data_IF_200651588876
#
_entry.id   IF_200651588876
#
_cell.length_a   1.000
_cell.length_b   1.000
_cell.length_c   1.000
_cell.angle_alpha   90.00
_cell.angle_beta   90.00
_cell.angle_gamma   90.00
#
_symmetry.space_group_name_H-M   'P 1'
#
loop_
_entity.id
_entity.type
_entity.pdbx_description
1 polymer ?
#
# COMPACT_ATOMS: atom_id res chain seq x y z
N UNK A 1 12.42 -3.10 22.89
CA UNK A 1 11.56 -3.60 22.14
C UNK A 1 11.01 -5.05 22.50
N UNK A 2 10.04 -5.05 23.31
CA UNK A 2 9.74 -6.37 23.31
C UNK A 2 9.38 -7.42 22.19
N UNK A 3 9.69 -8.73 21.83
CA UNK A 3 9.83 -8.85 20.81
C UNK A 3 7.91 -9.32 19.99
N UNK A 4 8.05 -8.64 19.46
CA UNK A 4 6.14 -8.19 18.64
C UNK A 4 6.04 -9.59 17.97
N UNK A 5 5.00 -10.49 18.45
CA UNK A 5 4.41 -11.41 17.47
C UNK A 5 4.54 -11.61 16.01
N UNK A 6 4.93 -12.01 15.54
CA UNK A 6 5.42 -11.82 13.56
C UNK A 6 3.94 -11.81 13.16
N UNK A 7 2.87 -12.41 13.61
CA UNK A 7 1.40 -11.79 12.95
C UNK A 7 1.14 -11.21 13.38
N UNK A 8 1.39 -9.84 14.71
CA UNK A 8 0.92 -8.50 14.93
C UNK A 8 1.87 -7.74 13.46
N UNK A 9 3.21 -7.83 13.16
CA UNK A 9 4.13 -7.35 12.62
C UNK A 9 3.23 -7.58 11.32
N UNK A 10 2.94 -8.84 10.82
CA UNK A 10 2.18 -8.87 9.16
C UNK A 10 1.22 -8.06 9.30
N UNK A 11 0.49 -7.48 10.35
CA UNK A 11 -0.49 -7.13 10.04
C UNK A 11 -0.40 -5.70 10.35
N UNK A 12 0.10 -5.28 10.85
CA UNK A 12 1.02 -4.10 10.98
C UNK A 12 1.34 -3.08 9.33
N UNK A 13 2.22 -4.20 8.91
CA UNK A 13 2.82 -4.29 7.44
C UNK A 13 1.74 -3.94 6.82
N UNK A 14 0.48 -5.02 6.88
CA UNK A 14 -0.82 -4.58 6.17
C UNK A 14 -1.57 -3.49 5.39
N UNK A 15 -1.51 -3.11 6.92
CA UNK A 15 -2.09 -1.44 7.43
C UNK A 15 -1.15 -0.70 6.95
N UNK A 16 -0.51 -1.22 7.13
CA UNK A 16 0.62 0.89 6.40
C UNK A 16 0.80 0.41 5.43
N UNK A 17 0.96 -0.48 4.49
CA UNK A 17 0.72 -0.96 2.91
C UNK A 17 -0.48 -0.19 2.41
N UNK A 18 -1.55 -0.16 3.22
CA UNK A 18 -2.64 0.62 2.60
C UNK A 18 -3.10 1.99 3.02
N UNK A 19 -2.21 2.70 3.51
CA UNK A 19 -1.68 3.81 3.91
C UNK A 19 -0.66 4.63 2.72
N UNK A 20 -0.91 5.71 2.17
CA UNK A 20 0.03 6.19 1.74
C UNK A 20 1.11 7.46 2.07
N UNK A 21 1.69 7.44 2.72
CA UNK A 21 2.77 8.10 3.12
C UNK A 21 3.90 8.62 2.47
N UNK A 22 3.46 8.53 1.24
CA UNK A 22 4.43 9.04 -0.34
C UNK A 22 4.02 10.65 -0.10
N UNK A 23 4.53 11.66 -0.53
CA UNK A 23 4.42 13.40 -1.40
C UNK A 23 5.30 13.41 -2.04
N UNK A 24 4.41 13.33 -3.22
CA UNK A 24 5.25 14.00 -4.19
C UNK A 24 6.01 15.42 -4.27
N UNK A 25 6.96 15.81 -4.89
CA UNK A 25 7.42 17.33 -4.95
C UNK A 25 7.72 17.20 -6.63
N UNK A 26 6.66 18.27 -6.82
CA UNK A 26 6.69 18.08 -8.40
C UNK A 26 6.48 20.05 -8.59
N UNK A 27 6.79 20.40 -9.63
CA UNK A 27 6.81 21.88 -10.33
C UNK A 27 7.81 22.16 -11.45
N UNK A 28 8.08 23.32 -11.55
CA UNK A 28 8.65 23.88 -12.52
C UNK A 28 10.37 23.63 -12.60
N UNK A 29 10.59 24.04 -13.59
CA UNK A 29 12.22 23.91 -13.92
C UNK A 29 12.19 24.80 -12.70
N UNK A 30 14.10 24.43 -12.59
CA UNK A 30 14.84 25.80 -11.75
C UNK A 30 13.84 26.20 -10.34
N UNK A 31 13.04 25.34 -9.99
CA UNK A 31 11.74 26.11 -9.01
C UNK A 31 12.68 25.49 -7.66
N UNK A 32 13.75 25.05 -7.57
CA UNK A 32 14.44 24.55 -6.45
C UNK A 32 14.27 22.80 -5.67
N UNK A 33 13.19 22.05 -6.17
CA UNK A 33 12.80 21.07 -5.64
C UNK A 33 13.96 20.19 -5.22
N UNK A 34 14.78 19.75 -5.67
CA UNK A 34 15.87 19.11 -4.91
C UNK A 34 16.86 20.08 -3.96
N UNK A 35 16.76 21.22 -4.26
CA UNK A 35 16.98 21.72 -3.18
C UNK A 35 16.01 22.18 -1.58
N UNK A 36 14.67 21.85 -2.02
CA UNK A 36 14.34 22.30 -0.89
C UNK A 36 13.88 20.42 -0.56
N UNK A 37 13.94 19.39 -1.21
CA UNK A 37 13.90 17.96 -0.78
C UNK A 37 15.11 17.76 0.07
N UNK A 38 16.28 18.23 -0.61
CA UNK A 38 17.95 18.37 0.52
C UNK A 38 17.58 18.84 2.17
N UNK A 39 16.88 20.19 2.11
CA UNK A 39 16.64 21.50 2.73
C UNK A 39 15.65 20.38 3.63
N UNK A 40 14.67 19.38 3.70
CA UNK A 40 13.51 19.25 4.26
C UNK A 40 14.21 17.97 4.97
N UNK A 41 14.93 16.72 3.93
CA UNK A 41 15.33 15.35 4.33
C UNK A 41 16.93 15.27 5.22
N UNK A 42 17.73 16.47 5.12
CA UNK A 42 19.04 16.56 5.44
C UNK A 42 20.11 15.37 4.13
N UNK A 43 19.64 14.70 3.35
CA UNK A 43 20.25 13.78 2.05
C UNK A 43 20.53 14.80 0.89
N UNK A 44 21.27 14.39 0.56
CA UNK A 44 22.25 15.28 -0.83
C UNK A 44 21.38 14.87 -2.03
N UNK A 45 20.43 15.04 -2.20
CA UNK A 45 19.80 15.09 -3.47
C UNK A 45 20.52 15.52 -4.78
N UNK A 46 20.97 15.25 -5.84
CA UNK A 46 21.41 15.59 -6.96
C UNK A 46 21.53 17.07 -7.44
N UNK A 47 21.60 18.27 -7.04
CA UNK A 47 21.08 19.58 -7.43
C UNK A 47 22.31 19.78 -8.81
N UNK A 48 21.43 19.54 -9.72
CA UNK A 48 22.44 20.01 -10.69
C UNK A 48 21.95 21.37 -11.35
N UNK A 49 23.06 22.07 -12.18
CA UNK A 49 22.83 23.38 -12.37
C UNK A 49 22.43 22.83 -13.94
N UNK A 50 21.74 21.88 -14.48
CA UNK A 50 21.63 21.70 -15.75
C UNK A 50 20.21 21.11 -15.64
N UNK A 51 19.05 21.92 -16.79
CA UNK A 51 17.99 21.92 -17.18
C UNK A 51 17.13 20.92 -16.62
N UNK A 52 17.57 19.69 -17.02
CA UNK A 52 17.32 18.32 -17.06
C UNK A 52 18.01 17.45 -16.21
N UNK A 53 17.91 17.46 -14.52
CA UNK A 53 18.54 17.31 -13.80
C UNK A 53 18.13 15.99 -13.42
N UNK A 54 16.57 15.84 -12.91
CA UNK A 54 15.98 14.90 -12.53
C UNK A 54 14.57 13.95 -13.88
N UNK A 55 15.72 13.45 -14.23
CA UNK A 55 15.01 12.01 -15.53
C UNK A 55 13.67 11.45 -14.98
N UNK A 56 14.21 10.60 -13.79
CA UNK A 56 13.27 9.48 -13.51
C UNK A 56 12.71 10.25 -11.74
N UNK A 57 11.68 9.01 -11.20
CA UNK A 57 11.15 9.74 -9.59
C UNK A 57 11.86 9.11 -8.92
N UNK A 58 12.52 10.02 -7.85
CA UNK A 58 13.90 9.30 -7.20
C UNK A 58 12.95 9.62 -5.73
N UNK A 59 12.90 8.44 -4.69
CA UNK A 59 12.43 8.53 -3.35
C UNK A 59 13.51 9.15 -2.54
N UNK A 60 13.19 9.51 -1.85
CA UNK A 60 13.96 10.25 -0.54
C UNK A 60 13.06 9.87 0.83
N UNK A 61 13.90 9.15 1.47
CA UNK A 61 13.27 9.14 3.12
C UNK A 61 12.90 10.39 3.73
N UNK A 62 11.79 10.59 4.21
CA UNK A 62 11.67 11.62 5.23
C UNK A 62 10.68 11.18 6.67
N UNK A 63 12.21 11.89 7.27
CA UNK A 63 12.38 10.91 9.01
C UNK A 63 11.74 9.69 9.05
N UNK A 64 11.49 8.82 9.76
CA UNK A 64 11.10 7.39 9.66
C UNK A 64 10.00 6.91 9.51
N UNK A 65 8.91 7.97 8.57
CA UNK A 65 7.54 7.98 8.43
C UNK A 65 7.25 7.99 7.20
N UNK A 66 7.94 8.57 6.32
CA UNK A 66 7.48 9.19 4.94
C UNK A 66 8.50 8.94 4.27
N UNK A 67 7.98 9.39 2.76
CA UNK A 67 8.74 9.30 1.32
C UNK A 67 8.62 10.49 0.85
N UNK A 68 9.74 11.47 0.19
CA UNK A 68 9.35 12.67 -0.75
C UNK A 68 9.72 11.84 -1.81
N UNK A 69 8.71 12.20 -2.97
CA UNK A 69 9.42 11.55 -4.29
C UNK A 69 9.47 13.04 -5.42
N UNK A 70 10.89 13.34 -5.49
CA UNK A 70 11.13 13.85 -6.57
C UNK A 70 10.83 13.62 -8.10
N UNK A 71 10.05 14.30 -8.80
CA UNK A 71 9.70 14.74 -10.21
C UNK A 71 10.00 15.23 -10.80
N UNK A 72 10.33 14.55 -11.86
CA UNK A 72 10.74 16.30 -13.21
C UNK A 72 10.12 17.40 -13.39
N UNK A 73 10.98 18.30 -13.74
CA UNK A 73 10.14 19.36 -13.87
C UNK A 73 9.00 19.56 -14.97
N UNK A 74 8.28 20.16 -13.85
CA UNK A 74 6.95 20.24 -15.25
C UNK A 74 6.76 21.32 -16.99
N UNK A 75 6.53 20.67 -17.90
CA UNK A 75 7.04 21.47 -19.25
C UNK A 75 8.51 21.06 -19.86
N UNK A 76 8.92 20.35 -19.13
CA UNK A 76 10.25 20.02 -20.33
C UNK A 76 10.17 19.30 -21.49
N UNK A 77 10.78 19.60 -22.17
CA UNK A 77 11.00 18.74 -23.26
C UNK A 77 10.70 17.12 -23.55
N UNK A 78 11.41 16.75 -22.77
CA UNK A 78 11.18 15.09 -22.24
C UNK A 78 9.69 14.68 -21.71
N UNK A 79 8.88 16.08 -20.98
CA UNK A 79 7.65 15.58 -20.04
C UNK A 79 6.88 16.30 -20.48
N UNK A 80 6.05 15.61 -21.27
CA UNK A 80 4.57 16.63 -21.82
C UNK A 80 3.69 16.20 -20.97
N UNK A 81 2.51 17.08 -20.86
CA UNK A 81 1.63 17.26 -19.65
C UNK A 81 0.60 15.55 -19.67
N UNK A 82 0.62 15.24 -20.90
CA UNK A 82 0.21 13.81 -20.99
C UNK A 82 1.29 12.62 -20.10
N UNK A 83 2.08 12.54 -20.37
CA UNK A 83 3.20 11.82 -20.13
C UNK A 83 3.59 11.98 -18.08
N UNK A 84 3.52 12.99 -17.95
CA UNK A 84 3.82 13.46 -16.90
C UNK A 84 2.54 13.35 -15.66
N UNK A 85 1.21 13.55 -16.52
CA UNK A 85 -0.27 12.54 -16.03
C UNK A 85 0.08 10.92 -15.58
N UNK A 86 0.27 10.87 -16.63
CA UNK A 86 1.01 9.01 -16.74
C UNK A 86 1.55 8.53 -15.57
N UNK A 87 2.74 10.03 -15.32
CA UNK A 87 3.95 9.67 -14.32
C UNK A 87 3.34 9.32 -12.91
N UNK A 88 1.97 10.17 -12.53
CA UNK A 88 1.76 10.63 -11.63
C UNK A 88 0.99 9.67 -11.21
N UNK A 89 -0.04 9.07 -12.13
CA UNK A 89 -0.73 7.70 -11.97
C UNK A 89 -0.58 6.35 -11.26
N UNK A 90 1.42 5.98 -12.29
CA UNK A 90 1.78 5.43 -11.79
C UNK A 90 2.65 4.98 -10.27
N UNK A 91 2.72 6.49 -9.82
CA UNK A 91 3.06 6.65 -8.60
C UNK A 91 2.41 6.36 -7.49
N UNK A 92 1.00 6.43 -8.27
CA UNK A 92 -0.59 6.24 -7.09
C UNK A 92 -0.57 7.55 -6.01
N UNK A 93 -0.13 8.82 -6.86
CA UNK A 93 -0.01 10.51 -5.89
C UNK A 93 -1.11 10.74 -5.20
N UNK A 94 -0.96 10.88 -3.91
CA UNK A 94 -2.25 11.49 -3.04
C UNK A 94 -1.55 12.95 -2.48
N UNK A 95 -0.60 13.27 -2.42
CA UNK A 95 -0.19 14.93 -1.58
C UNK A 95 0.54 14.86 -2.80
N UNK A 96 0.83 16.28 -3.03
CA UNK A 96 1.55 17.12 -3.80
C UNK A 96 2.16 18.20 -3.14
N UNK A 97 3.04 18.52 -2.89
CA UNK A 97 4.01 19.76 -2.61
C UNK A 97 4.54 20.48 -4.29
N UNK A 98 3.64 21.33 -4.82
CA UNK A 98 3.67 21.98 -5.52
C UNK A 98 4.74 23.36 -6.15
N UNK A 99 6.29 23.46 -6.36
CA UNK A 99 6.80 23.93 -6.29
C UNK A 99 7.26 25.32 -7.46
N UNK A 100 7.29 26.34 -7.39
CA UNK A 100 7.20 27.01 -8.30
C UNK A 100 8.04 28.44 -7.82
N UNK A 101 8.66 28.94 -8.72
CA UNK A 101 9.58 30.39 -8.41
C UNK A 101 9.17 32.10 -8.94
N UNK A 102 8.30 31.57 -10.10
CA UNK A 102 7.80 32.38 -10.82
C UNK A 102 6.36 32.22 -11.30
N UNK A 103 6.04 33.01 -12.76
CA UNK A 103 4.20 33.01 -13.27
C UNK A 103 3.99 31.54 -13.28
N UNK A 104 3.01 30.93 -12.85
CA UNK A 104 2.35 29.86 -13.83
C UNK A 104 2.08 29.85 -15.01
N UNK A 105 2.62 28.95 -15.52
CA UNK A 105 2.93 28.86 -17.12
C UNK A 105 1.41 27.76 -17.59
N UNK A 106 1.25 27.53 -19.02
CA UNK A 106 0.03 27.02 -19.47
C UNK A 106 0.19 25.20 -19.16
N UNK A 107 1.83 25.18 -19.00
CA UNK A 107 1.88 23.38 -18.09
C UNK A 107 1.48 23.45 -17.00
N UNK A 108 2.08 23.89 -16.00
CA UNK A 108 1.59 24.14 -14.84
C UNK A 108 0.07 23.84 -14.49
N UNK A 109 -0.59 24.28 -15.17
CA UNK A 109 -2.25 24.97 -15.08
C UNK A 109 -2.59 23.50 -15.44
N UNK A 110 -2.29 22.67 -16.85
CA UNK A 110 -2.49 21.25 -16.81
C UNK A 110 -2.56 20.88 -15.93
N UNK A 111 -1.56 20.53 -15.65
CA UNK A 111 -1.12 19.83 -14.22
C UNK A 111 -2.00 19.66 -13.02
N UNK A 112 -2.12 21.26 -12.42
CA UNK A 112 -2.97 21.29 -11.43
C UNK A 112 -4.02 21.48 -11.94
N UNK A 113 -4.76 21.59 -13.11
CA UNK A 113 -6.47 21.17 -13.25
C UNK A 113 -5.89 19.77 -13.12
N UNK A 114 -5.52 18.51 -13.76
CA UNK A 114 -5.54 17.31 -13.40
C UNK A 114 -5.13 17.16 -11.91
N UNK A 115 -4.33 17.73 -11.24
CA UNK A 115 -4.73 17.49 -9.88
C UNK A 115 -5.79 17.14 -8.89
N UNK A 116 -6.05 18.14 -9.39
CA UNK A 116 -7.58 18.82 -8.67
C UNK A 116 -8.76 17.91 -9.10
N UNK A 117 -8.82 17.67 -10.59
CA UNK A 117 -9.76 16.69 -11.00
C UNK A 117 -9.13 14.79 -10.52
N UNK A 118 -8.56 14.72 -9.86
CA UNK A 118 -8.41 13.47 -9.38
C UNK A 118 -8.32 14.27 -7.51
N UNK A 119 -8.89 14.44 -7.23
CA UNK A 119 -9.12 15.05 -5.98
C UNK A 119 -7.39 14.63 -5.48
N UNK A 120 -6.76 15.16 -6.03
CA UNK A 120 -5.18 14.62 -4.80
C UNK A 120 -4.80 16.10 -4.08
N UNK A 121 -4.61 16.23 -2.78
CA UNK A 121 -4.20 17.12 -2.30
C UNK A 121 -2.88 17.68 -2.52
N UNK A 122 -3.11 18.96 -2.94
CA UNK A 122 -1.85 19.75 -3.44
C UNK A 122 -1.50 21.30 -2.07
N UNK A 123 -0.54 21.01 -1.95
CA UNK A 123 0.58 22.16 -0.99
C UNK A 123 1.34 23.39 -2.09
N UNK A 124 0.67 24.44 -1.89
CA UNK A 124 1.64 25.38 -2.96
C UNK A 124 2.99 25.71 -2.18
N UNK A 125 4.09 25.80 -3.01
CA UNK A 125 5.24 26.18 -2.29
C UNK A 125 5.81 27.28 -3.44
N UNK A 126 5.70 28.58 -3.15
CA UNK A 126 6.22 29.84 -4.05
C UNK A 126 7.83 29.71 -3.43
N UNK A 127 8.83 29.58 -4.02
CA UNK A 127 10.37 28.77 -3.54
C UNK A 127 11.05 30.56 -3.74
N UNK A 128 12.18 30.65 -3.49
CA UNK A 128 13.21 31.55 -4.21
C UNK A 128 12.98 33.07 -3.25
N UNK A 129 12.36 32.69 -1.97
CA UNK A 129 11.46 34.27 -1.63
C UNK A 129 12.74 35.63 -1.68
N UNK A 130 13.86 34.78 -1.26
CA UNK A 130 15.22 35.76 -1.48
C UNK A 130 14.95 36.74 -3.02
N UNK A 131 14.61 35.74 -3.98
CA UNK A 131 14.85 36.48 -4.82
C UNK A 131 13.39 37.66 -5.04
N UNK A 132 12.39 37.62 -4.25
CA UNK A 132 10.94 38.63 -3.96
C UNK A 132 12.22 40.19 -3.38
N UNK A 133 12.38 40.46 -3.95
CA UNK A 133 12.85 41.95 -4.05
C UNK A 133 12.19 43.33 -4.67
N UNK A 134 11.97 44.98 -4.05
CA UNK A 134 11.81 45.44 -5.02
C UNK A 134 12.83 46.31 -5.09
N UNK A 135 13.31 46.30 -6.34
CA UNK A 135 14.72 46.61 -7.34
C UNK A 135 14.34 48.65 -6.78
N UNK A 136 13.41 48.84 -6.28
CA UNK A 136 12.90 50.39 -6.14
C UNK A 136 13.40 50.79 -4.60
N UNK A 137 13.13 50.05 -4.04
CA UNK A 137 13.42 49.82 -2.11
C UNK A 137 12.58 50.38 -1.70
N UNK A 138 11.09 50.75 -2.69
CA UNK A 138 10.05 51.45 -2.13
C UNK A 138 9.13 50.66 -0.95
N UNK A 139 8.92 49.14 -1.21
CA UNK A 139 8.52 47.81 -0.68
C UNK A 139 9.25 47.13 -0.24
N UNK A 140 8.92 47.01 1.01
CA UNK A 140 9.18 45.77 1.96
C UNK A 140 8.93 44.23 1.50
N UNK A 141 9.60 43.53 2.00
CA UNK A 141 9.62 41.96 1.23
C UNK A 141 8.20 41.32 1.77
N UNK A 142 7.82 42.12 2.93
CA UNK A 142 5.94 41.43 3.58
C UNK A 142 5.32 41.94 2.98
N UNK A 143 5.23 43.21 1.95
CA UNK A 143 4.50 43.74 1.22
C UNK A 143 4.30 43.21 -0.40
N UNK A 144 5.50 42.82 -0.39
CA UNK A 144 5.43 41.63 -1.79
C UNK A 144 5.07 40.38 -2.15
N UNK A 145 4.95 39.89 -0.52
CA UNK A 145 4.66 38.56 0.06
C UNK A 145 2.99 38.38 -0.26
N UNK A 146 2.31 39.92 0.46
CA UNK A 146 1.11 39.82 0.32
C UNK A 146 0.56 39.93 -0.94
N UNK A 147 1.39 40.87 -1.91
CA UNK A 147 1.08 41.02 -3.15
C UNK A 147 0.52 39.64 -4.20
N UNK A 148 1.88 38.75 -3.96
CA UNK A 148 2.09 37.42 -3.97
C UNK A 148 0.74 37.00 -3.65
N UNK A 149 1.30 36.77 -2.89
CA UNK A 149 -0.15 35.92 -2.11
C UNK A 149 -1.80 35.86 -2.61
N UNK A 150 -2.00 37.20 -3.19
CA UNK A 150 -3.56 37.89 -3.99
C UNK A 150 -2.97 37.56 -4.92
N UNK A 151 -2.41 37.88 -6.02
CA UNK A 151 -2.17 37.26 -7.57
C UNK A 151 -2.20 35.80 -7.18
N UNK A 152 -1.52 34.84 -6.55
CA UNK A 152 -1.67 33.51 -6.70
C UNK A 152 -2.95 32.96 -6.62
N UNK A 153 -3.57 33.54 -5.65
CA UNK A 153 -5.17 33.38 -4.96
C UNK A 153 -5.85 33.56 -6.02
N UNK A 154 -5.63 34.82 -6.86
CA UNK A 154 -6.71 34.77 -7.68
C UNK A 154 -6.44 33.81 -9.45
N UNK A 155 -5.58 34.04 -9.51
CA UNK A 155 -4.42 32.32 -10.39
C UNK A 155 -5.47 31.32 -10.35
N UNK A 156 -5.34 31.11 -8.79
CA UNK A 156 -5.42 29.03 -8.98
C UNK A 156 -6.68 28.99 -8.07
N UNK A 157 -7.64 30.17 -7.93
CA UNK A 157 -9.02 30.05 -7.78
C UNK A 157 -9.83 30.02 -9.22
N UNK A 158 -9.15 29.95 -10.15
CA UNK A 158 -9.92 29.58 -11.71
C UNK A 158 -9.79 28.24 -11.63
N UNK A 159 -8.61 27.35 -10.83
CA UNK A 159 -8.12 26.34 -11.08
C UNK A 159 -8.40 25.46 -10.26
N UNK A 160 -8.92 25.69 -9.19
CA UNK A 160 -8.98 24.67 -8.24
C UNK A 160 -10.34 25.39 -7.01
N UNK A 161 -11.12 24.89 -6.28
CA UNK A 161 -12.03 25.36 -5.74
C UNK A 161 -11.77 24.72 -4.49
N UNK A 162 -10.91 24.34 -4.21
CA UNK A 162 -10.69 23.75 -2.40
C UNK A 162 -9.54 25.26 -1.95
N UNK A 163 -9.98 25.42 -0.62
CA UNK A 163 -8.93 26.13 0.36
C UNK A 163 -7.86 25.96 0.07
N UNK A 164 -6.87 27.11 -0.89
CA UNK A 164 -5.28 26.83 -0.91
C UNK A 164 -4.82 27.41 -0.27
N UNK A 165 -3.62 26.17 0.32
CA UNK A 165 -2.80 26.35 1.32
C UNK A 165 -1.53 27.28 0.60
N UNK A 166 -0.76 27.82 0.63
CA UNK A 166 0.42 28.52 0.28
C UNK A 166 1.53 28.57 1.06
N UNK A 167 3.00 28.41 0.89
CA UNK A 167 4.08 28.62 1.74
C UNK A 167 5.19 29.15 1.01
N UNK A 168 5.72 30.34 1.53
CA UNK A 168 6.33 31.30 0.53
C UNK A 168 8.02 30.53 1.28
N UNK A 169 8.65 30.01 0.80
CA UNK A 169 10.19 29.69 1.27
C UNK A 169 11.39 30.12 0.64
N UNK A 170 12.26 30.67 1.53
CA UNK A 170 13.63 30.08 0.90
C UNK A 170 14.74 29.40 1.41
N UNK A 171 15.06 28.48 0.41
CA UNK A 171 16.54 27.28 0.84
C UNK A 171 17.14 28.24 1.61
N UNK A 172 18.02 28.95 0.53
CA UNK A 172 19.04 29.70 0.77
C UNK A 172 19.62 30.56 2.14
N UNK A 173 17.81 31.04 2.98
CA UNK A 173 18.18 32.03 3.82
C UNK A 173 17.05 31.49 5.03
N UNK A 174 16.92 29.88 4.95
CA UNK A 174 16.24 29.16 5.55
C UNK A 174 15.00 29.61 6.37
N UNK A 175 14.32 30.44 5.08
CA UNK A 175 12.95 31.20 5.36
C UNK A 175 11.68 29.98 5.21
N UNK A 176 10.69 29.81 5.86
CA UNK A 176 9.36 29.15 5.77
C UNK A 176 9.34 27.63 5.60
N UNK A 177 10.49 27.10 6.04
CA UNK A 177 10.97 25.84 6.13
C UNK A 177 10.46 24.95 7.37
N UNK A 178 10.64 25.46 8.38
CA UNK A 178 9.96 25.06 9.27
C UNK A 178 8.51 25.00 9.42
N UNK A 179 7.60 25.89 8.50
CA UNK A 179 6.38 25.76 9.05
C UNK A 179 5.82 25.10 7.56
N UNK A 180 7.01 24.89 6.62
CA UNK A 180 6.35 23.59 6.01
C UNK A 180 6.80 21.77 6.26
N UNK A 181 8.15 22.29 7.04
CA UNK A 181 7.83 20.78 8.30
C UNK A 181 6.81 20.90 8.96
N UNK A 182 5.90 21.55 9.60
CA UNK A 182 5.22 21.60 10.41
C UNK A 182 4.06 20.86 9.73
N UNK A 183 3.71 21.65 8.29
CA UNK A 183 2.55 20.77 7.55
C UNK A 183 2.68 19.92 7.18
N UNK A 184 3.98 19.49 6.94
CA UNK A 184 4.23 17.87 6.39
C UNK A 184 3.97 17.11 7.88
N UNK A 185 4.74 17.13 8.81
CA UNK A 185 4.18 16.41 9.77
C UNK A 185 3.22 16.18 9.97
N UNK A 186 1.93 17.36 10.13
CA UNK A 186 0.35 17.28 10.63
C UNK A 186 -0.08 16.56 9.47
N UNK A 187 0.71 16.21 8.32
CA UNK A 187 -0.41 15.18 6.99
C UNK A 187 0.38 14.11 7.33
N UNK A 188 1.38 13.44 8.28
CA UNK A 188 1.59 12.47 8.62
C UNK A 188 1.03 12.00 9.36
N UNK A 189 1.01 13.01 10.76
CA UNK A 189 0.32 12.88 12.29
C UNK A 189 -1.42 11.95 11.99
N UNK A 190 -1.76 12.95 10.82
CA UNK A 190 -3.52 12.35 10.35
C UNK A 190 -3.20 10.67 9.90
N UNK A 191 -2.22 10.40 8.93
CA UNK A 191 -1.51 9.14 8.61
C UNK A 191 -1.77 8.12 9.61
N UNK A 192 -0.89 8.17 10.59
CA UNK A 192 -0.59 7.80 11.83
C UNK A 192 -2.02 7.43 12.37
N UNK A 193 -2.96 8.72 12.66
CA UNK A 193 -4.12 8.36 13.16
C UNK A 193 -4.68 7.78 12.33
N UNK A 194 -4.94 7.84 10.88
CA UNK A 194 -5.50 6.99 10.55
C UNK A 194 -4.97 5.35 10.44
N UNK A 195 -3.90 5.23 10.81
CA UNK A 195 -3.13 3.55 11.01
C UNK A 195 -3.86 3.35 12.00
N UNK A 196 -3.67 3.95 12.97
CA UNK A 196 -4.19 3.12 14.42
C UNK A 196 -5.42 3.19 14.36
N UNK A 197 -6.68 3.75 13.42
CA UNK A 197 -7.89 3.62 13.77
C UNK A 197 -8.54 2.64 12.54
N UNK A 198 -7.21 1.87 11.77
CA UNK A 198 -7.38 0.83 11.44
C UNK A 198 -6.61 -0.47 11.97
N UNK A 199 -5.82 -0.65 12.90
CA UNK A 199 -4.85 -1.37 13.37
C UNK A 199 -6.11 -2.24 14.61
N UNK A 200 -6.96 -0.53 14.58
CA UNK A 200 -8.25 -1.62 15.34
C UNK A 200 -9.10 -1.40 15.38
N UNK A 201 -9.60 -1.58 13.97
CA UNK A 201 -10.68 -2.15 13.32
C UNK A 201 -11.04 -3.21 12.75
N UNK A 202 -11.86 -4.05 12.86
CA UNK A 202 -12.43 -5.45 13.02
C UNK A 202 -12.84 -5.75 11.46
N UNK A 203 -12.93 -5.04 10.64
CA UNK A 203 -13.16 -4.95 9.21
C UNK A 203 -11.63 -5.05 8.82
N UNK A 204 -10.57 -4.37 8.79
CA UNK A 204 -9.34 -4.56 8.32
C UNK A 204 -8.29 -6.03 9.12
N UNK A 205 -9.17 -5.88 10.25
CA UNK A 205 -8.46 -7.09 10.87
C UNK A 205 -8.54 -8.59 10.47
N UNK A 206 -10.27 -8.65 9.97
CA UNK A 206 -11.03 -9.68 8.99
C UNK A 206 -10.32 -9.67 7.90
N UNK A 207 -10.15 -8.41 6.91
CA UNK A 207 -9.67 -8.29 6.12
C UNK A 207 -8.15 -9.09 5.61
N UNK A 208 -7.39 -9.21 6.37
CA UNK A 208 -6.42 -9.45 6.66
C UNK A 208 -5.85 -11.05 6.34
N UNK A 209 -6.90 -11.18 7.71
CA UNK A 209 -6.87 -12.70 7.63
C UNK A 209 -7.48 -13.62 6.11
N UNK A 210 -8.53 -12.80 6.21
CA UNK A 210 -9.33 -13.90 4.86
C UNK A 210 -8.01 -13.48 3.60
N UNK A 211 -7.46 -12.45 3.24
CA UNK A 211 -6.78 -12.42 2.33
C UNK A 211 -5.40 -13.76 2.48
N UNK A 212 -5.02 -13.83 3.84
CA UNK A 212 -4.00 -14.55 4.18
C UNK A 212 -4.33 -16.35 3.95
N UNK A 213 -5.64 -16.41 4.64
CA UNK A 213 -6.67 -17.81 4.15
C UNK A 213 -6.40 -18.08 2.99
N UNK A 214 -6.89 -17.04 2.06
CA UNK A 214 -7.11 -17.30 0.62
C UNK A 214 -5.89 -17.37 -0.04
N UNK A 215 -4.85 -16.79 0.08
CA UNK A 215 -3.38 -16.77 -0.25
C UNK A 215 -2.89 -18.65 0.10
N UNK A 216 -3.23 -18.78 1.57
CA UNK A 216 -2.96 -20.46 1.74
C UNK A 216 -3.44 -21.58 0.81
N UNK A 217 -4.99 -21.22 1.03
CA UNK A 217 -5.53 -22.26 0.07
C UNK A 217 -5.22 -22.25 -1.35
N UNK A 218 -4.81 -20.97 -1.88
CA UNK A 218 -4.50 -20.76 -3.34
C UNK A 218 -2.97 -21.85 -3.42
N UNK A 219 -2.31 -21.68 -2.57
CA UNK A 219 -0.72 -22.51 -2.56
C UNK A 219 -1.18 -24.09 -1.96
N UNK A 220 -1.84 -24.35 -1.27
CA UNK A 220 -2.44 -25.74 -0.84
C UNK A 220 -3.06 -26.03 -2.27
N UNK A 221 -3.40 -25.66 -3.18
CA UNK A 221 -4.19 -26.45 -3.88
C UNK A 221 -3.23 -26.00 -5.47
N UNK A 222 -1.88 -25.77 -5.82
CA UNK A 222 -1.32 -26.07 -6.57
C UNK A 222 -0.60 -27.28 -7.11
N UNK A 223 -0.05 -27.32 -8.12
CA UNK A 223 0.62 -28.71 -8.73
C UNK A 223 1.45 -29.50 -7.86
N UNK A 224 2.38 -28.37 -7.48
CA UNK A 224 3.25 -28.87 -6.29
C UNK A 224 2.47 -29.60 -4.82
N UNK A 225 1.51 -29.14 -4.81
CA UNK A 225 0.43 -29.67 -3.43
C UNK A 225 -0.10 -30.99 -3.91
N UNK A 226 0.14 -31.43 -4.93
CA UNK A 226 -0.78 -32.76 -4.97
C UNK A 226 -0.52 -34.16 -4.38
N UNK A 227 0.76 -34.20 -4.20
CA UNK A 227 1.28 -35.25 -3.48
C UNK A 227 0.96 -35.09 -2.16
N UNK A 228 0.35 -33.90 -1.80
CA UNK A 228 0.93 -33.54 -0.40
C UNK A 228 -0.91 -34.11 0.19
N UNK A 229 -1.55 -33.33 -0.70
CA UNK A 229 -3.57 -33.83 -0.12
C UNK A 229 -3.54 -35.03 -0.42
N UNK A 230 -2.71 -35.67 -1.41
CA UNK A 230 -2.73 -37.36 -1.74
C UNK A 230 -1.92 -38.31 -0.65
N UNK A 231 -0.67 -37.58 -0.19
CA UNK A 231 -0.01 -38.08 0.15
C UNK A 231 -0.44 -38.30 2.26
N UNK A 232 -0.33 -39.58 2.62
CA UNK A 232 -0.54 -40.00 3.98
C UNK A 232 -0.19 -38.85 5.13
N UNK A 233 0.32 -37.65 4.61
CA UNK A 233 1.38 -36.92 5.55
C UNK A 233 0.39 -35.57 5.90
N UNK A 234 -0.97 -35.37 6.75
CA UNK A 234 -1.19 -34.42 6.68
C UNK A 234 -1.00 -33.19 8.01
N UNK A 235 0.67 -33.97 8.48
CA UNK A 235 1.72 -32.91 9.39
C UNK A 235 2.27 -32.32 8.35
N UNK A 236 2.34 -31.99 6.94
CA UNK A 236 3.12 -30.85 6.25
C UNK A 236 1.54 -30.05 5.98
N UNK A 237 0.91 -30.19 6.11
CA UNK A 237 -0.33 -29.52 5.77
C UNK A 237 -0.56 -28.60 7.16
N UNK A 238 -0.67 -29.23 7.89
CA UNK A 238 -0.66 -28.73 9.97
C UNK A 238 0.86 -27.61 9.74
N UNK A 239 1.85 -28.27 9.91
CA UNK A 239 2.54 -27.35 9.99
C UNK A 239 2.85 -26.13 9.06
N UNK A 240 2.77 -26.31 7.44
CA UNK A 240 2.69 -24.94 6.78
C UNK A 240 1.33 -23.91 7.03
N UNK A 241 0.65 -24.67 7.25
CA UNK A 241 -0.41 -23.77 8.13
C UNK A 241 -0.04 -22.99 9.23
N UNK A 242 0.46 -23.98 10.27
CA UNK A 242 0.60 -22.89 11.43
C UNK A 242 1.84 -21.58 11.32
N UNK A 243 2.58 -22.02 10.40
CA UNK A 243 4.01 -21.47 9.94
C UNK A 243 2.78 -20.21 8.87
N UNK A 244 2.41 -20.28 8.37
CA UNK A 244 1.55 -19.09 7.91
C UNK A 244 0.88 -18.41 8.58
N UNK A 245 0.49 -18.31 9.81
CA UNK A 245 -0.61 -17.74 10.40
C UNK A 245 0.90 -17.65 12.04
N UNK A 246 1.95 -18.18 11.80
CA UNK A 246 2.58 -18.05 12.29
C UNK A 246 2.21 -18.05 14.47
N UNK A 247 1.54 -19.60 14.06
CA UNK A 247 0.95 -20.19 15.42
C UNK A 247 1.76 -21.01 16.35
N UNK A 248 2.44 -20.63 16.91
CA UNK A 248 3.15 -21.16 18.49
C UNK A 248 2.82 -22.61 18.72
N UNK A 249 3.62 -23.65 19.48
CA UNK A 249 2.99 -24.70 19.55
C UNK A 249 1.92 -24.60 20.81
N UNK A 250 2.13 -23.46 21.83
CA UNK A 250 1.10 -23.19 22.82
C UNK A 250 -0.32 -23.04 21.89
N UNK A 251 0.03 -22.45 20.83
CA UNK A 251 -1.10 -21.64 20.06
C UNK A 251 -2.12 -23.02 19.54
N UNK A 252 -0.97 -24.17 19.22
CA UNK A 252 -1.40 -25.56 18.21
C UNK A 252 -2.42 -26.18 19.24
N UNK A 253 -1.69 -26.31 20.80
CA UNK A 253 -2.06 -27.39 21.81
C UNK A 253 -3.96 -26.58 22.36
N UNK A 254 -4.01 -24.89 21.91
CA UNK A 254 -5.10 -24.20 22.03
C UNK A 254 -6.23 -24.95 20.90
N UNK A 255 -5.44 -25.23 19.92
CA UNK A 255 -6.30 -25.18 18.54
C UNK A 255 -6.95 -26.64 18.65
N UNK A 256 -6.20 -27.52 19.07
CA UNK A 256 -6.24 -28.96 19.81
C UNK A 256 -7.38 -28.98 20.35
N UNK A 257 -7.62 -28.40 21.38
CA UNK A 257 -8.55 -28.25 23.02
C UNK A 257 -9.58 -27.82 22.26
N UNK A 258 -9.76 -26.85 21.49
CA UNK A 258 -11.10 -25.75 20.93
C UNK A 258 -12.01 -26.43 19.58
N UNK A 259 -11.09 -27.78 18.64
CA UNK A 259 -11.57 -27.95 17.56
C UNK A 259 -11.58 -29.78 17.05
N UNK A 260 -11.78 -30.23 18.70
CA UNK A 260 -11.24 -31.62 18.46
C UNK A 260 -11.93 -32.21 16.83
N UNK A 261 -13.21 -32.09 16.77
CA UNK A 261 -14.20 -31.90 15.69
C UNK A 261 -13.56 -31.85 14.12
N UNK A 262 -12.25 -30.85 14.08
CA UNK A 262 -11.77 -30.73 13.27
C UNK A 262 -10.69 -31.57 12.76
N UNK A 263 -9.97 -32.36 14.06
CA UNK A 263 -9.27 -33.20 14.44
C UNK A 263 -9.94 -34.53 13.85
N UNK A 264 -10.99 -35.02 14.15
CA UNK A 264 -11.49 -35.82 13.74
C UNK A 264 -12.30 -36.13 12.48
N UNK A 265 -12.36 -34.62 12.14
CA UNK A 265 -13.03 -34.92 10.35
C UNK A 265 -11.63 -35.20 9.51
N UNK A 266 -10.23 -34.69 9.92
CA UNK A 266 -8.93 -34.58 9.34
C UNK A 266 -8.74 -36.46 9.66
N UNK A 267 -8.62 -36.90 10.65
CA UNK A 267 -8.39 -38.27 10.51
C UNK A 267 -9.77 -39.07 9.88
N UNK A 268 -11.12 -38.92 9.85
CA UNK A 268 -12.31 -39.88 8.75
C UNK A 268 -11.73 -39.39 7.53
N UNK A 269 -11.24 -38.21 7.08
CA UNK A 269 -10.74 -38.16 5.71
C UNK A 269 -9.12 -38.84 4.98
N UNK A 270 -8.36 -38.97 6.47
CA UNK A 270 -7.23 -39.80 5.85
C UNK A 270 -7.74 -41.61 6.21
N UNK A 271 -8.80 -41.92 6.97
CA UNK A 271 -9.31 -43.37 6.66
C UNK A 271 -9.97 -43.56 5.83
N UNK A 272 -10.60 -42.56 4.82
CA UNK A 272 -11.81 -43.08 3.80
C UNK A 272 -10.31 -43.57 2.34
N UNK A 273 -9.17 -42.80 2.85
CA UNK A 273 -8.17 -43.02 1.68
C UNK A 273 -7.73 -44.42 1.60
N UNK A 274 -8.09 -45.38 2.69
CA UNK A 274 -7.45 -46.51 3.03
C UNK A 274 -7.89 -47.22 1.27
N UNK A 275 -9.03 -47.01 0.60
CA UNK A 275 -9.70 -47.63 0.11
C UNK A 275 -9.93 -47.74 -1.59
N UNK A 276 -8.84 -46.47 -1.79
CA UNK A 276 -9.16 -46.40 -3.63
C UNK A 276 -7.88 -46.24 -4.24
N UNK A 277 -7.49 -47.39 -5.02
CA UNK A 277 -5.77 -47.16 -5.48
C UNK A 277 -6.41 -46.06 -7.34
N UNK A 278 -7.67 -45.90 -7.23
CA UNK A 278 -7.95 -45.32 -9.01
C UNK A 278 -7.69 -43.59 -9.07
N UNK A 279 -7.19 -42.99 -7.93
CA UNK A 279 -7.18 -41.54 -8.21
C UNK A 279 -6.16 -40.74 -8.53
N UNK A 280 -5.19 -41.69 -9.31
CA UNK A 280 -4.36 -40.66 -10.17
C UNK A 280 -4.37 -40.30 -11.34
N UNK A 281 -5.43 -40.81 -11.77
CA UNK A 281 -5.50 -40.67 -13.46
C UNK A 281 -6.70 -39.43 -13.24
N UNK A 282 -7.80 -38.82 -12.15
CA UNK A 282 -8.25 -38.27 -12.39
C UNK A 282 -8.20 -36.90 -11.90
N UNK A 283 -6.68 -36.83 -11.01
CA UNK A 283 -6.72 -35.40 -10.61
C UNK A 283 -5.97 -34.53 -11.28
N UNK A 284 -5.45 -34.93 -12.49
CA UNK A 284 -4.00 -34.18 -13.51
C UNK A 284 -5.29 -33.13 -14.03
N UNK A 285 -6.30 -33.29 -14.67
CA UNK A 285 -7.37 -32.07 -15.32
C UNK A 285 -7.57 -31.11 -14.14
N UNK A 286 -7.89 -31.94 -12.68
CA UNK A 286 -8.28 -30.84 -11.78
C UNK A 286 -7.71 -30.21 -11.27
N UNK A 287 -6.23 -29.95 -11.29
CA UNK A 287 -5.40 -29.16 -10.95
C UNK A 287 -5.18 -27.91 -11.81
N UNK A 288 -5.13 -28.37 -13.00
CA UNK A 288 -4.78 -27.54 -14.35
C UNK A 288 -6.43 -26.41 -14.18
N UNK A 289 -6.93 -27.05 -14.00
CA UNK A 289 -8.73 -26.18 -14.03
C UNK A 289 -8.50 -25.39 -12.72
N UNK A 290 -8.22 -25.71 -11.55
CA UNK A 290 -8.09 -25.04 -10.57
C UNK A 290 -7.40 -24.11 -10.57
N UNK A 291 -5.92 -24.25 -11.16
CA UNK A 291 -5.24 -22.72 -11.12
C UNK A 291 -5.69 -21.82 -12.43
N UNK A 292 -6.62 -22.57 -13.13
CA UNK A 292 -7.10 -21.75 -14.36
C UNK A 292 -8.07 -20.84 -13.94
N UNK A 293 -9.21 -21.25 -12.60
CA UNK A 293 -9.88 -20.57 -12.32
C UNK A 293 -9.59 -19.51 -11.20
N UNK A 294 -8.93 -20.10 -10.30
CA UNK A 294 -8.13 -19.03 -9.54
C UNK A 294 -7.10 -17.88 -10.27
N UNK A 295 -7.32 -17.85 -11.23
CA UNK A 295 -7.22 -16.86 -12.06
C UNK A 295 -8.00 -15.99 -12.90
N UNK A 296 -9.28 -16.46 -12.80
CA UNK A 296 -10.36 -16.09 -13.30
C UNK A 296 -11.00 -15.89 -11.93
N UNK A 297 -11.14 -14.73 -10.94
CA UNK A 297 -11.42 -13.65 -10.01
C UNK A 297 -13.03 -14.12 -9.85
N UNK A 298 -13.59 -14.62 -10.03
CA UNK A 298 -15.49 -14.70 -10.11
C UNK A 298 -16.48 -16.29 -10.09
N UNK A 299 -15.60 -16.90 -9.75
CA UNK A 299 -16.42 -18.48 -9.83
C UNK A 299 -16.37 -19.09 -8.07
N UNK A 300 -17.00 -19.41 -7.62
CA UNK A 300 -17.32 -20.34 -6.40
C UNK A 300 -16.03 -21.52 -6.23
N UNK A 301 -15.53 -21.72 -5.61
CA UNK A 301 -14.78 -23.18 -6.16
C UNK A 301 -15.26 -24.32 -5.67
N UNK A 302 -16.43 -24.14 -4.87
CA UNK A 302 -17.50 -25.32 -4.66
C UNK A 302 -18.19 -25.51 -5.98
N UNK A 303 -19.13 -24.00 -6.72
CA UNK A 303 -19.94 -24.59 -7.61
C UNK A 303 -18.90 -25.17 -9.26
N UNK A 304 -17.81 -24.24 -9.31
CA UNK A 304 -16.94 -24.80 -10.05
C UNK A 304 -16.37 -26.47 -9.93
N UNK A 305 -16.20 -26.95 -8.80
CA UNK A 305 -15.75 -28.34 -9.13
C UNK A 305 -17.58 -29.49 -9.05
N UNK A 306 -18.81 -28.70 -8.70
CA UNK A 306 -19.66 -29.49 -9.21
C UNK A 306 -19.86 -28.94 -10.68
N UNK A 307 -19.34 -28.52 -11.10
CA UNK A 307 -19.76 -28.32 -12.37
C UNK A 307 -19.09 -29.41 -13.58
N UNK A 308 -18.12 -29.36 -12.99
CA UNK A 308 -16.62 -30.04 -14.07
C UNK A 308 -16.78 -32.11 -13.71
N UNK A 309 -16.76 -32.02 -12.82
CA UNK A 309 -16.91 -33.48 -12.17
C UNK A 309 -17.65 -34.71 -12.29
N UNK A 310 -18.85 -33.84 -11.95
CA UNK A 310 -19.88 -34.57 -11.70
C UNK A 310 -20.02 -35.36 -10.48
N UNK A 311 -20.97 -36.30 -9.80
CA UNK A 311 -21.82 -36.41 -8.22
C UNK A 311 -20.33 -37.54 -7.94
N UNK A 312 -20.09 -38.09 -8.90
CA UNK A 312 -18.96 -39.25 -8.37
C UNK A 312 -17.18 -38.53 -7.88
N UNK A 313 -16.92 -37.89 -8.50
CA UNK A 313 -15.87 -36.84 -8.53
C UNK A 313 -15.56 -36.37 -7.45
N UNK A 314 -16.51 -35.46 -7.12
CA UNK A 314 -17.37 -34.96 -5.87
C UNK A 314 -17.56 -35.60 -4.61
N UNK A 315 -17.73 -36.70 -4.80
CA UNK A 315 -18.18 -37.70 -3.66
C UNK A 315 -16.68 -38.12 -2.94
N UNK A 316 -15.47 -38.54 -3.88
CA UNK A 316 -14.56 -38.58 -3.58
C UNK A 316 -13.18 -37.67 -3.30
N UNK A 317 -13.72 -36.90 -3.81
CA UNK A 317 -12.29 -35.54 -3.32
C UNK A 317 -12.84 -34.39 -2.35
N UNK A 318 -14.05 -34.09 -2.49
CA UNK A 318 -14.67 -33.00 -1.60
C UNK A 318 -14.40 -33.38 -0.36
N UNK A 319 -14.82 -34.77 0.51
CA UNK A 319 -13.93 -34.33 1.72
C UNK A 319 -12.83 -34.06 2.38
N UNK A 320 -11.78 -34.37 1.53
CA UNK A 320 -10.31 -33.89 1.56
C UNK A 320 -10.06 -32.51 1.44
N UNK A 321 -10.78 -32.10 0.34
CA UNK A 321 -10.82 -30.53 -0.13
C UNK A 321 -11.24 -29.67 1.26
N UNK A 322 -12.70 -30.27 1.96
CA UNK A 322 -13.19 -29.76 3.01
C UNK A 322 -13.00 -29.88 3.97
N UNK A 323 -11.85 -30.69 4.55
CA UNK A 323 -11.21 -31.01 5.63
C UNK A 323 -9.77 -29.54 5.32
N UNK A 324 -9.05 -29.55 4.39
CA UNK A 324 -8.17 -28.22 4.46
C UNK A 324 -7.98 -27.15 4.93
N UNK A 325 -9.98 -26.93 4.07
CA UNK A 325 -10.52 -25.69 3.99
C UNK A 325 -10.79 -25.86 5.45
N UNK A 326 -11.75 -26.59 5.75
CA UNK A 326 -12.39 -26.53 7.56
C UNK A 326 -11.08 -26.30 8.17
N UNK A 327 -9.73 -26.86 7.83
CA UNK A 327 -8.54 -26.98 9.27
C UNK A 327 -7.78 -25.40 8.73
N UNK A 328 -7.45 -24.91 7.63
CA UNK A 328 -7.51 -23.32 7.24
C UNK A 328 -7.92 -22.48 7.82
N UNK A 329 -9.55 -22.59 7.70
CA UNK A 329 -10.22 -21.94 8.56
C UNK A 329 -10.14 -21.69 9.72
N UNK A 330 -10.35 -23.09 10.45
CA UNK A 330 -9.89 -22.78 12.07
C UNK A 330 -8.73 -22.25 12.79
N UNK A 331 -7.79 -22.53 11.89
CA UNK A 331 -6.78 -22.33 12.13
C UNK A 331 -6.05 -20.49 11.83
N UNK A 332 -7.16 -19.89 10.71
CA UNK A 332 -7.94 -18.53 10.75
C UNK A 332 -7.86 -17.90 11.98
N UNK A 333 -9.20 -19.01 12.40
CA UNK A 333 -9.94 -18.58 13.56
C UNK A 333 -9.07 -18.37 14.80
N UNK A 334 -8.54 -19.11 15.14
CA UNK A 334 -7.51 -19.24 16.09
C UNK A 334 -6.41 -17.62 16.07
N UNK A 335 -5.97 -17.61 14.93
CA UNK A 335 -5.44 -16.52 14.79
C UNK A 335 -5.68 -15.36 14.86
N UNK A 336 -6.91 -15.53 14.50
CA UNK A 336 -8.01 -13.99 15.18
C UNK A 336 -7.72 -13.70 16.44
N UNK A 337 -7.77 -14.91 17.36
CA UNK A 337 -8.08 -14.75 18.85
C UNK A 337 -6.67 -14.60 19.09
N UNK A 338 -5.56 -15.08 18.73
CA UNK A 338 -3.63 -14.68 19.10
C UNK A 338 -3.85 -13.17 18.69
N UNK A 339 -4.00 -12.52 17.30
CA UNK A 339 -3.87 -11.46 17.12
C UNK A 339 -4.65 -10.37 17.67
N UNK A 340 -6.17 -10.81 18.24
CA UNK A 340 -7.09 -9.98 19.21
C UNK A 340 -6.26 -9.33 20.47
N UNK A 341 -5.67 -10.77 21.10
CA UNK A 341 -4.86 -10.85 22.21
C UNK A 341 -3.34 -10.15 22.67
N UNK A 342 -2.73 -9.90 21.38
CA UNK A 342 -1.62 -9.48 21.07
C UNK A 342 -1.89 -8.08 20.75
N UNK A 343 -2.73 -7.57 20.20
CA UNK A 343 -3.19 -6.34 19.90
C UNK A 343 -3.49 -5.92 21.29
N UNK A 344 -4.05 -6.45 21.93
CA UNK A 344 -4.31 -5.24 23.36
C UNK A 344 -3.32 -5.33 24.16
N UNK A 345 -1.91 -5.61 23.96
CA UNK A 345 -0.18 -5.80 24.68
C UNK A 345 -0.05 -4.76 23.94
N UNK A 346 -0.33 -4.10 23.16
CA UNK A 346 0.78 -2.95 21.74
C UNK A 346 0.08 -1.85 22.53
#
# INVERSE_FOLDING_TARGET
MADQHPLVEDFFEYVKSSIDYRIAVIGQVDAGKSALINALTGENSHISTATDATRDVVSYPYKDRGQLLDFPGVGTTEFSPKQYKQLLKKYKVKHVLYVFSSKIRDADEKVIKFLSKQKIKVTFIYSKLDTLVDVTGKYDQSLLKQEKNTELHVTFKKVITDSLKYHFISVKDDQGIEELRASIDNYLDKKDETFQKRINSSKYFNRFLSKRSNALAAKLLTPGFKDLILSREFKTIEQKTRNHFHIDEEDAERLGQQMPHVIDFVNKAKESNKAEGNYKKMIGPLTTLISTVLKVRKLNVITFILSTFGEAGIRAVYPRLRGVFEYVRAVSDLASDVLEARLKEV
#
